data_IF_449771080523
#
_entry.id   IF_449771080523
#
_cell.length_a   1.000
_cell.length_b   1.000
_cell.length_c   1.000
_cell.angle_alpha   90.00
_cell.angle_beta   90.00
_cell.angle_gamma   90.00
#
_symmetry.space_group_name_H-M   'P 1'
#
loop_
_entity.id
_entity.type
_entity.pdbx_description
1 polymer ?
#
# COMPACT_ATOMS: atom_id res chain seq x y z
N UNK A 1 -9.95 -11.84 -10.15
CA UNK A 1 -10.65 -11.33 -8.59
C UNK A 1 -9.83 -9.99 -9.41
N UNK A 2 -10.75 -9.18 -8.69
CA UNK A 2 -10.59 -7.86 -8.84
C UNK A 2 -11.06 -6.68 -7.58
N UNK A 3 -9.69 -6.13 -6.99
CA UNK A 3 -10.57 -5.37 -5.69
C UNK A 3 -10.38 -3.91 -5.11
N UNK A 4 -10.87 -3.52 -6.96
CA UNK A 4 -10.83 -1.74 -7.24
C UNK A 4 -12.06 -1.44 -6.14
N UNK A 5 -13.26 -1.91 -6.27
CA UNK A 5 -14.16 -1.74 -4.76
C UNK A 5 -14.15 -1.35 -3.84
N UNK A 6 -12.52 -1.89 -3.32
CA UNK A 6 -11.75 -1.42 -2.15
C UNK A 6 -11.67 -0.17 -1.93
N UNK A 7 -11.27 0.75 -3.31
CA UNK A 7 -10.56 1.82 -3.67
C UNK A 7 -10.74 2.68 -2.30
N UNK A 8 -10.12 3.36 -1.61
CA UNK A 8 -10.29 4.36 -0.98
C UNK A 8 -11.34 5.85 -1.85
N UNK A 9 -12.48 6.13 -1.32
CA UNK A 9 -12.98 6.93 -1.96
C UNK A 9 -13.72 8.06 -0.78
N UNK A 10 -13.80 7.67 0.24
CA UNK A 10 -13.93 8.73 1.57
C UNK A 10 -12.98 8.56 2.73
N UNK A 11 -12.96 9.40 3.24
CA UNK A 11 -12.49 9.46 5.07
C UNK A 11 -12.85 9.08 5.84
N UNK A 12 -13.91 8.92 5.90
CA UNK A 12 -14.64 8.88 7.38
C UNK A 12 -14.53 7.28 7.73
N UNK A 13 -14.34 6.20 6.44
CA UNK A 13 -13.92 4.82 6.77
C UNK A 13 -13.13 4.30 8.11
N UNK A 14 -12.25 5.56 8.48
CA UNK A 14 -11.41 5.36 9.51
C UNK A 14 -11.91 5.50 10.93
N UNK A 15 -13.06 5.89 10.85
CA UNK A 15 -13.79 6.47 12.32
C UNK A 15 -14.82 5.13 12.33
N UNK A 16 -15.23 4.61 11.64
CA UNK A 16 -15.96 3.74 11.21
C UNK A 16 -15.15 2.36 11.44
N UNK A 17 -13.86 2.42 11.11
CA UNK A 17 -13.28 0.71 11.34
C UNK A 17 -12.72 1.05 13.02
N UNK A 18 -12.56 2.28 13.28
CA UNK A 18 -12.03 2.71 14.87
C UNK A 18 -13.13 2.04 15.45
N UNK A 19 -14.30 2.75 15.96
CA UNK A 19 -15.78 2.28 15.84
C UNK A 19 -15.97 0.93 16.15
N UNK A 20 -15.93 0.26 14.97
CA UNK A 20 -16.21 -1.20 14.49
C UNK A 20 -15.33 -2.36 15.42
N UNK A 21 -13.60 -1.93 15.68
CA UNK A 21 -12.56 -2.50 15.73
C UNK A 21 -12.28 -2.51 17.52
N UNK A 22 -12.31 -0.97 17.94
CA UNK A 22 -12.07 -0.43 19.22
C UNK A 22 -10.50 -0.27 18.66
N UNK A 23 -10.29 1.25 18.96
CA UNK A 23 -8.98 2.23 18.92
C UNK A 23 -7.91 1.22 19.02
N UNK A 24 -7.41 0.32 20.07
CA UNK A 24 -6.16 -0.14 20.13
C UNK A 24 -6.33 -1.60 19.01
N UNK A 25 -7.05 -1.93 18.57
CA UNK A 25 -6.79 -2.93 17.82
C UNK A 25 -7.14 -2.65 16.23
N UNK A 26 -8.02 -1.49 15.84
CA UNK A 26 -7.58 -0.63 14.50
C UNK A 26 -5.69 -0.27 14.44
N UNK A 27 -5.62 0.47 15.49
CA UNK A 27 -3.97 0.48 15.70
C UNK A 27 -3.06 -0.33 15.12
N UNK A 28 -3.18 -1.28 15.85
CA UNK A 28 -2.53 -2.48 15.76
C UNK A 28 -2.07 -2.62 14.60
N UNK A 29 -3.37 -3.41 13.55
CA UNK A 29 -3.43 -3.21 12.60
C UNK A 29 -3.01 -2.63 11.28
N UNK A 30 -3.55 -1.09 11.47
CA UNK A 30 -2.56 -0.09 10.88
C UNK A 30 -1.79 0.00 10.49
N UNK A 31 -0.60 -0.17 12.11
CA UNK A 31 0.80 -0.25 12.07
C UNK A 31 1.47 -1.38 11.57
N UNK A 32 0.67 -2.44 11.39
CA UNK A 32 1.35 -3.90 11.08
C UNK A 32 1.23 -3.61 10.00
N UNK A 33 0.47 -3.06 9.07
CA UNK A 33 -0.12 -2.83 7.38
C UNK A 33 1.06 -2.16 7.29
N UNK A 34 1.25 -0.44 7.77
CA UNK A 34 2.47 0.13 7.56
C UNK A 34 3.88 -0.43 7.39
N UNK A 35 3.83 -0.85 8.31
CA UNK A 35 5.76 -1.65 8.86
C UNK A 35 5.91 -3.35 7.62
N UNK A 36 4.61 -3.50 7.43
CA UNK A 36 5.19 -4.39 6.38
C UNK A 36 5.00 -3.84 4.73
N UNK A 37 4.70 -2.80 4.74
CA UNK A 37 4.68 -2.38 3.43
C UNK A 37 6.27 -1.35 3.33
N UNK A 38 6.90 -0.67 4.48
CA UNK A 38 7.95 -0.25 4.78
C UNK A 38 9.12 -1.32 4.43
N UNK A 39 8.82 -2.18 4.82
CA UNK A 39 9.65 -3.63 4.53
C UNK A 39 9.89 -3.95 3.58
N UNK A 40 8.92 -3.92 2.08
CA UNK A 40 8.50 -3.85 1.00
C UNK A 40 10.10 -3.40 0.17
N UNK A 41 11.06 -4.81 -0.46
CA UNK A 41 12.02 -3.68 -1.24
C UNK A 41 11.44 -3.74 -2.31
N UNK A 42 12.79 -3.26 -3.10
CA UNK A 42 12.46 -2.40 -4.26
C UNK A 42 12.35 -3.21 -5.69
N UNK A 43 11.52 -3.46 -6.40
CA UNK A 43 10.89 -4.09 -7.31
C UNK A 43 10.04 -5.82 -6.58
N UNK A 44 10.00 -5.48 -5.49
CA UNK A 44 8.98 -6.20 -4.68
C UNK A 44 7.30 -5.50 -4.88
N UNK A 45 6.76 -6.76 -4.16
CA UNK A 45 5.07 -6.87 -4.55
C UNK A 45 4.70 -7.59 -3.13
N UNK A 46 3.63 -6.86 -2.71
CA UNK A 46 2.94 -7.78 -1.72
C UNK A 46 1.55 -8.06 -2.50
N UNK A 47 1.33 -9.79 -2.04
CA UNK A 47 -0.22 -10.00 -2.95
C UNK A 47 -1.13 -10.34 -2.18
N UNK A 48 -2.09 -9.01 -2.34
CA UNK A 48 -2.84 -9.04 -1.14
C UNK A 48 -4.22 -10.01 -1.42
N UNK A 49 -4.23 -10.62 -2.71
CA UNK A 49 -5.18 -12.19 -2.71
C UNK A 49 -4.83 -13.32 -1.84
N UNK A 50 -3.53 -13.00 -2.04
CA UNK A 50 -3.05 -14.27 -0.98
C UNK A 50 -2.77 -14.14 0.26
N UNK A 51 -2.23 -13.17 0.62
CA UNK A 51 -1.37 -12.72 2.35
C UNK A 51 -2.42 -11.86 2.65
N UNK A 52 -3.23 -11.68 2.58
CA UNK A 52 -4.57 -11.16 3.34
C UNK A 52 -5.84 -11.71 3.59
N UNK A 53 -6.50 -12.06 4.48
CA UNK A 53 -7.95 -12.69 5.04
C UNK A 53 -9.13 -11.64 4.12
N UNK A 54 -9.69 -12.49 3.57
CA UNK A 54 -11.28 -11.58 3.04
C UNK A 54 -12.03 -10.73 3.85
N UNK A 55 -12.07 -10.83 5.02
CA UNK A 55 -12.64 -10.12 5.69
C UNK A 55 -12.00 -8.64 6.32
N UNK A 56 -10.66 -8.75 5.70
CA UNK A 56 -9.66 -7.91 6.11
C UNK A 56 -9.19 -6.88 4.87
N UNK A 57 -9.73 -7.06 3.63
CA UNK A 57 -9.08 -7.00 2.55
C UNK A 57 -9.94 -5.15 2.13
N UNK A 58 -10.62 -5.12 2.55
CA UNK A 58 -11.21 -3.56 2.57
C UNK A 58 -10.02 -2.83 3.17
N UNK A 59 -10.42 -2.99 4.83
CA UNK A 59 -9.14 -2.11 5.41
C UNK A 59 -8.12 -2.67 5.51
N UNK A 60 -7.20 -3.23 4.31
CA UNK A 60 -5.62 -3.27 4.09
C UNK A 60 -5.56 -2.64 2.87
N UNK A 61 -6.78 -2.58 1.99
CA UNK A 61 -6.45 -1.71 0.58
C UNK A 61 -6.85 -0.24 1.38
N UNK A 62 -7.53 -0.29 1.81
CA UNK A 62 -7.44 1.33 2.26
C UNK A 62 -6.70 1.86 2.73
N UNK A 63 -6.27 1.17 3.87
CA UNK A 63 -4.59 1.78 4.36
C UNK A 63 -3.66 1.74 3.58
N UNK A 64 -3.43 0.54 2.49
CA UNK A 64 -2.70 1.26 1.46
C UNK A 64 -2.67 1.91 0.48
N UNK A 65 -4.04 2.49 0.23
CA UNK A 65 -4.34 3.41 -0.27
C UNK A 65 -3.66 4.88 -0.14
N UNK A 66 -3.66 5.03 1.24
CA UNK A 66 -3.51 6.47 2.59
C UNK A 66 -1.95 5.96 2.04
N UNK A 67 -1.40 4.96 2.31
CA UNK A 67 0.14 5.22 2.29
C UNK A 67 0.96 5.59 0.83
N UNK A 68 0.23 5.09 -0.30
CA UNK A 68 0.76 5.48 -1.75
C UNK A 68 0.71 6.82 -1.97
N UNK A 69 -0.96 7.58 -0.98
CA UNK A 69 -0.86 9.18 -0.97
C UNK A 69 0.48 9.57 -0.54
N UNK A 70 1.68 9.46 0.35
CA UNK A 70 2.60 9.90 0.69
C UNK A 70 4.25 9.29 0.11
N UNK A 71 3.57 8.02 -0.42
CA UNK A 71 4.92 7.11 -1.00
C UNK A 71 4.59 7.09 -1.97
N UNK A 72 5.37 7.63 -2.64
CA UNK A 72 5.46 7.86 -4.45
C UNK A 72 5.90 6.55 -5.15
N UNK A 73 6.86 5.96 -4.79
CA UNK A 73 7.62 4.96 -4.89
C UNK A 73 6.41 3.52 -5.11
N UNK A 74 5.27 3.55 -4.42
CA UNK A 74 4.14 2.85 -4.36
C UNK A 74 3.09 2.89 -5.42
N UNK A 75 2.56 1.45 -6.27
CA UNK A 75 1.78 1.82 -6.66
C UNK A 75 0.71 0.24 -6.91
N UNK A 76 -0.67 0.31 -6.98
CA UNK A 76 -1.43 -1.17 -7.02
C UNK A 76 -1.05 -1.34 -8.40
N UNK A 77 -1.34 -2.78 -8.78
CA UNK A 77 -2.16 -3.48 -9.80
C UNK A 77 -2.99 -2.89 -10.68
N UNK A 78 -3.50 -3.16 -11.57
CA UNK A 78 -4.74 -2.26 -12.43
C UNK A 78 -6.20 -3.68 -11.51
N UNK A 79 -6.00 -4.15 -11.18
CA UNK A 79 -7.00 -5.23 -10.45
C UNK A 79 -6.62 -5.08 -8.64
N UNK A 80 -5.99 -4.01 -8.00
CA UNK A 80 -5.63 -4.11 -6.82
C UNK A 80 -5.41 -4.92 -5.72
N UNK A 81 -5.36 -6.23 -6.75
CA UNK A 81 -4.49 -7.59 -5.96
C UNK A 81 -3.10 -7.27 -5.29
N UNK A 82 -2.73 -6.19 -6.14
CA UNK A 82 -1.05 -5.92 -5.41
C UNK A 82 -0.58 -4.74 -5.19
N UNK A 83 0.33 -4.71 -4.44
CA UNK A 83 0.63 -3.14 -4.47
C UNK A 83 2.41 -3.55 -4.05
N UNK A 84 2.96 -2.47 -5.37
CA UNK A 84 4.52 -2.58 -5.82
C UNK A 84 4.92 -1.83 -5.33
N UNK A 85 6.42 -2.19 -4.67
CA UNK A 85 7.83 -0.78 -4.25
C UNK A 85 8.12 -0.59 -5.88
N UNK A 86 8.17 0.56 -6.42
CA UNK A 86 9.10 0.86 -7.78
C UNK A 86 10.02 1.23 -7.03
N UNK A 87 11.03 1.16 -8.12
CA UNK A 87 12.64 1.96 -7.59
C UNK A 87 12.53 2.97 -8.13
N UNK A 88 12.70 3.77 -7.14
CA UNK A 88 12.91 5.24 -7.47
C UNK A 88 13.93 6.05 -8.45
N UNK A 89 13.37 5.98 -9.50
CA UNK A 89 14.25 6.68 -10.45
C UNK A 89 14.40 8.09 -9.96
N UNK A 90 15.68 8.42 -9.45
CA UNK A 90 16.57 9.99 -9.55
C UNK A 90 16.63 9.95 -11.03
N UNK A 91 15.70 10.94 -11.71
CA UNK A 91 15.60 11.65 -13.09
C UNK A 91 16.89 12.90 -12.44
N UNK A 92 18.22 12.55 -12.80
CA UNK A 92 19.01 13.18 -13.10
C UNK A 92 19.22 14.00 -14.05
N UNK A 93 18.38 15.44 -14.36
CA UNK A 93 17.94 16.57 -15.23
C UNK A 93 19.26 16.64 -16.46
N UNK A 94 20.40 15.68 -16.37
CA UNK A 94 20.84 15.89 -17.57
C UNK A 94 21.86 14.39 -18.34
N UNK A 95 21.21 13.37 -18.26
CA UNK A 95 21.66 12.87 -19.27
C UNK A 95 20.41 11.10 -18.81
N UNK A 96 19.92 11.37 -20.42
CA UNK A 96 18.63 9.84 -20.53
C UNK A 96 19.15 8.65 -20.37
N UNK A 97 19.65 8.91 -19.45
CA UNK A 97 20.59 7.15 -18.62
C UNK A 97 19.79 7.04 -17.41
N UNK A 98 19.01 5.87 -17.62
CA UNK A 98 18.43 5.36 -16.55
C UNK A 98 20.05 4.33 -15.61
N UNK A 99 20.40 5.12 -14.41
CA UNK A 99 21.83 4.73 -13.88
C UNK A 99 21.15 3.92 -12.42
N UNK A 100 21.71 2.68 -12.22
CA UNK A 100 21.23 1.90 -10.99
C UNK A 100 22.10 2.61 -9.81
N UNK A 101 21.24 2.82 -8.86
CA UNK A 101 22.10 3.39 -7.93
C UNK A 101 22.49 1.45 -6.95
N UNK A 102 23.92 2.09 -6.97
CA UNK A 102 24.98 1.62 -6.45
C UNK A 102 25.44 1.61 -5.30
N UNK A 103 24.82 1.28 -4.45
CA UNK A 103 25.69 1.51 -2.70
C UNK A 103 27.04 1.60 -2.87
#
# INVERSE_FOLDING_TARGET
MNFSEHRLTDWAWQELYRAQLGENTYNEYFNSVWMALDRLQENEYYDIAKQVKTENRDLFIKICCQYVMTHKEYEFSSDYTKIIRRECFILTENTGQRQKKTS
#
